data_IF_258863312548
#
_entry.id   IF_258863312548
#
_cell.length_a   1.000
_cell.length_b   1.000
_cell.length_c   1.000
_cell.angle_alpha   90.00
_cell.angle_beta   90.00
_cell.angle_gamma   90.00
#
_symmetry.space_group_name_H-M   'P 1'
#
loop_
_entity.id
_entity.type
_entity.pdbx_description
1 polymer ?
#
# COMPACT_ATOMS: atom_id res chain seq x y z
N UNK A 1 10.65 -22.84 -6.41
CA UNK A 1 9.72 -21.94 -6.11
C UNK A 1 9.68 -20.49 -6.50
N UNK A 2 8.55 -19.85 -6.59
CA UNK A 2 9.11 -18.45 -7.53
C UNK A 2 8.33 -17.33 -6.19
N UNK A 3 9.21 -16.10 -5.51
CA UNK A 3 8.50 -15.40 -4.61
C UNK A 3 7.80 -14.40 -5.86
N UNK A 4 6.73 -14.37 -4.92
CA UNK A 4 5.37 -13.38 -5.62
C UNK A 4 4.82 -11.97 -4.92
N UNK A 5 5.04 -12.10 -3.49
CA UNK A 5 5.32 -10.70 -2.59
C UNK A 5 5.96 -10.86 -1.64
N UNK A 6 6.59 -9.84 -0.90
CA UNK A 6 7.12 -9.54 0.05
C UNK A 6 6.50 -8.29 0.93
N UNK A 7 6.00 -8.65 2.41
CA UNK A 7 5.85 -7.53 3.13
C UNK A 7 6.61 -7.45 4.24
N UNK A 8 7.09 -6.13 4.99
CA UNK A 8 7.67 -6.24 5.84
C UNK A 8 7.02 -5.76 7.21
N UNK A 9 6.73 -6.45 8.22
CA UNK A 9 5.63 -6.55 9.31
C UNK A 9 6.11 -5.16 10.24
N UNK A 10 4.96 -3.83 10.44
CA UNK A 10 5.24 -3.24 11.12
C UNK A 10 5.98 -3.64 12.48
N UNK A 11 6.52 -2.49 12.78
CA UNK A 11 7.30 -2.36 14.66
C UNK A 11 5.62 -2.97 15.37
N UNK A 12 5.94 -3.86 16.33
CA UNK A 12 5.13 -3.66 17.17
C UNK A 12 3.65 -4.84 16.95
N UNK A 13 3.26 -4.88 15.43
CA UNK A 13 2.34 -5.85 15.07
C UNK A 13 2.28 -7.43 15.80
N UNK A 14 1.20 -7.56 15.79
CA UNK A 14 0.94 -9.57 16.02
C UNK A 14 -0.25 -10.08 15.54
N UNK A 15 0.39 -10.75 14.45
CA UNK A 15 -0.28 -11.83 14.01
C UNK A 15 -1.12 -12.76 14.42
N UNK A 16 -2.24 -13.17 13.87
CA UNK A 16 -3.03 -14.00 14.21
C UNK A 16 -2.39 -15.47 14.63
N UNK A 17 -2.77 -16.30 15.13
CA UNK A 17 -2.13 -17.75 15.33
C UNK A 17 -2.69 -18.33 14.19
N UNK A 18 -1.41 -19.27 13.57
CA UNK A 18 -2.09 -19.86 12.44
C UNK A 18 -1.64 -21.46 12.91
N UNK A 19 -2.51 -22.21 12.03
CA UNK A 19 -2.45 -23.97 12.24
C UNK A 19 -0.98 -24.39 12.08
N UNK A 20 -0.52 -25.23 13.56
CA UNK A 20 0.88 -25.49 13.25
C UNK A 20 1.13 -26.74 12.25
N UNK A 21 2.40 -27.07 11.77
CA UNK A 21 2.94 -27.26 10.70
C UNK A 21 2.57 -28.91 10.23
N UNK A 22 2.20 -29.13 10.99
CA UNK A 22 2.00 -30.60 11.25
C UNK A 22 0.24 -31.00 10.46
N UNK A 23 -0.55 -30.08 10.31
CA UNK A 23 -1.77 -29.76 10.19
C UNK A 23 -1.74 -28.49 8.77
N UNK A 24 -0.86 -27.95 8.38
CA UNK A 24 -0.73 -27.42 7.21
C UNK A 24 -1.84 -25.75 7.34
N UNK A 25 -1.38 -24.90 7.05
CA UNK A 25 -1.85 -23.47 6.71
C UNK A 25 -3.05 -23.86 5.60
N UNK A 26 -4.17 -24.15 5.66
CA UNK A 26 -5.00 -23.48 4.96
C UNK A 26 -4.82 -21.89 3.71
N UNK A 27 -4.89 -22.09 2.54
CA UNK A 27 -5.46 -21.03 1.85
C UNK A 27 -6.62 -20.43 1.78
N UNK A 28 -7.19 -19.69 2.19
CA UNK A 28 -8.21 -18.64 1.57
C UNK A 28 -8.27 -18.78 0.01
N UNK A 29 -9.74 -17.82 -0.25
CA UNK A 29 -9.89 -17.51 -1.62
C UNK A 29 -10.41 -15.67 -1.43
N UNK A 30 -10.15 -15.01 -2.34
CA UNK A 30 -10.13 -13.49 -2.05
C UNK A 30 -11.81 -13.11 -1.89
N UNK A 31 -12.15 -14.38 -2.44
CA UNK A 31 -13.83 -13.73 -2.21
C UNK A 31 -14.45 -14.51 -0.76
N UNK A 32 -13.27 -14.71 -0.27
CA UNK A 32 -13.84 -15.44 1.16
C UNK A 32 -14.88 -14.80 2.29
N UNK A 33 -15.86 -15.21 2.23
CA UNK A 33 -17.12 -14.60 2.85
C UNK A 33 -17.31 -14.92 4.68
N UNK A 34 -17.81 -14.83 5.46
CA UNK A 34 -18.02 -14.55 6.97
C UNK A 34 -16.38 -13.98 7.56
N UNK A 35 -16.18 -12.70 6.69
CA UNK A 35 -15.34 -12.17 7.14
C UNK A 35 -16.01 -10.37 7.78
N UNK A 36 -15.49 -9.41 8.02
CA UNK A 36 -16.18 -8.01 8.56
C UNK A 36 -15.98 -7.67 6.80
N UNK A 37 -14.63 -7.93 5.79
CA UNK A 37 -14.87 -7.52 4.58
C UNK A 37 -14.75 -8.62 4.21
N UNK A 38 -14.65 -8.58 2.24
CA UNK A 38 -13.85 -10.02 1.62
C UNK A 38 -12.53 -9.72 1.61
N UNK A 39 -12.10 -10.82 1.50
CA UNK A 39 -10.48 -9.86 1.11
C UNK A 39 -10.08 -9.13 -0.07
N UNK A 40 -10.69 -9.34 -1.26
CA UNK A 40 -11.13 -8.53 -2.74
C UNK A 40 -11.22 -6.96 -2.16
N UNK A 41 -12.67 -6.74 -1.72
CA UNK A 41 -13.23 -5.42 -0.77
C UNK A 41 -11.88 -4.87 0.42
N UNK A 42 -11.44 -5.93 0.91
CA UNK A 42 -10.36 -5.10 1.96
C UNK A 42 -9.02 -4.40 1.28
N UNK A 43 -8.93 -4.87 0.09
CA UNK A 43 -7.84 -4.35 -0.44
C UNK A 43 -8.32 -3.30 -1.83
N UNK A 44 -9.65 -3.12 -2.06
CA UNK A 44 -9.62 -2.10 -2.72
C UNK A 44 -10.29 -0.92 -1.61
N UNK A 45 -10.86 -1.38 -0.32
CA UNK A 45 -10.90 -0.44 0.26
C UNK A 45 -10.03 0.31 1.05
N UNK A 46 -8.54 -0.19 1.26
CA UNK A 46 -7.27 0.29 1.86
C UNK A 46 -7.03 0.91 0.76
N UNK A 47 -6.85 0.75 -0.57
CA UNK A 47 -6.25 1.48 -1.49
C UNK A 47 -7.44 2.68 -1.67
N UNK A 48 -8.54 2.97 -1.46
CA UNK A 48 -9.11 4.15 -1.11
C UNK A 48 -8.78 5.45 0.14
N UNK A 49 -8.91 4.27 1.03
CA UNK A 49 -7.85 5.05 2.21
C UNK A 49 -6.55 5.77 2.06
N UNK A 50 -5.86 5.01 1.54
CA UNK A 50 -4.57 5.44 1.03
C UNK A 50 -4.42 7.08 0.13
N UNK A 51 -5.88 6.78 -0.86
CA UNK A 51 -6.32 7.80 -1.65
C UNK A 51 -6.73 8.69 -0.66
N UNK A 52 -7.40 8.63 -0.14
CA UNK A 52 -8.36 10.05 0.46
C UNK A 52 -8.22 10.25 2.37
N UNK A 53 -7.07 9.26 2.86
CA UNK A 53 -6.96 9.58 4.00
C UNK A 53 -8.31 9.18 5.51
N UNK A 54 -8.38 9.99 5.96
CA UNK A 54 -9.77 9.95 6.91
C UNK A 54 -10.94 10.23 6.27
N UNK A 55 -10.85 11.10 5.39
CA UNK A 55 -12.04 11.56 4.36
C UNK A 55 -12.64 10.21 3.66
N UNK A 56 -11.88 8.94 3.57
CA UNK A 56 -12.15 7.87 3.10
C UNK A 56 -13.82 7.22 3.74
N UNK A 57 -14.88 6.83 3.01
CA UNK A 57 -15.88 6.46 3.73
C UNK A 57 -15.48 5.24 4.36
N UNK A 58 -14.17 4.28 4.01
CA UNK A 58 -13.58 3.17 4.53
C UNK A 58 -12.65 3.08 6.29
N UNK A 59 -12.28 5.02 6.07
CA UNK A 59 -10.93 5.07 7.22
C UNK A 59 -11.81 4.26 8.89
N UNK A 60 -12.95 4.33 9.24
CA UNK A 60 -13.33 4.07 10.21
C UNK A 60 -13.05 2.08 10.08
N UNK A 61 -13.17 1.18 9.06
CA UNK A 61 -13.21 0.37 8.97
C UNK A 61 -11.36 -0.42 8.80
N UNK A 62 -10.39 0.34 9.20
CA UNK A 62 -8.84 0.13 9.23
C UNK A 62 -8.50 0.49 10.44
N UNK A 63 -7.90 0.09 11.67
CA UNK A 63 -6.76 0.07 12.27
C UNK A 63 -5.70 1.33 11.88
N UNK A 64 -5.26 2.29 12.64
CA UNK A 64 -4.40 3.28 12.13
C UNK A 64 -2.96 2.11 12.01
N UNK A 65 -1.97 2.50 11.10
CA UNK A 65 -1.08 2.08 10.79
C UNK A 65 0.11 2.52 9.95
N UNK A 66 1.60 1.74 9.85
CA UNK A 66 2.83 2.51 9.89
C UNK A 66 2.92 3.26 8.60
N UNK A 67 2.30 2.27 7.60
CA UNK A 67 2.34 2.70 5.91
C UNK A 67 1.76 4.01 5.99
N UNK A 68 0.35 4.04 5.74
CA UNK A 68 -0.29 5.74 6.52
C UNK A 68 0.33 6.85 6.85
N UNK A 69 0.65 6.24 8.05
CA UNK A 69 1.52 7.59 8.64
C UNK A 69 2.58 7.94 8.11
N UNK A 70 3.47 6.72 7.32
CA UNK A 70 4.38 7.01 6.42
C UNK A 70 4.56 7.77 5.42
N UNK A 71 3.37 7.52 4.60
CA UNK A 71 2.49 8.09 3.56
C UNK A 71 2.13 9.39 3.95
N UNK A 72 1.75 9.82 5.17
CA UNK A 72 1.32 11.10 5.30
C UNK A 72 2.25 12.27 5.26
N UNK A 73 3.02 11.72 6.33
CA UNK A 73 4.60 12.42 6.60
C UNK A 73 5.53 12.48 5.30
N UNK A 74 5.26 11.89 4.46
CA UNK A 74 6.21 12.37 3.46
C UNK A 74 5.28 13.30 2.14
N UNK A 75 3.71 12.68 2.27
CA UNK A 75 3.45 13.78 1.23
C UNK A 75 3.04 14.97 2.19
N UNK A 76 3.18 15.26 3.51
CA UNK A 76 3.48 16.58 4.08
C UNK A 76 4.57 17.40 3.74
N UNK A 77 5.96 16.32 3.76
CA UNK A 77 7.28 17.06 3.47
C UNK A 77 7.49 17.00 2.18
N UNK A 78 6.88 16.65 1.66
CA UNK A 78 7.24 16.92 -0.51
C UNK A 78 6.31 17.88 -0.69
N UNK A 79 4.98 18.09 -0.34
CA UNK A 79 4.14 19.54 -0.53
C UNK A 79 4.50 20.43 0.08
N UNK A 80 4.80 20.33 1.28
CA UNK A 80 5.60 21.54 1.92
C UNK A 80 6.93 22.18 0.59
N UNK A 81 7.65 21.37 0.49
CA UNK A 81 8.91 21.80 -0.87
C UNK A 81 8.27 22.10 -2.10
N UNK A 82 6.52 21.36 -2.70
CA UNK A 82 6.56 21.92 -3.57
C UNK A 82 5.64 23.39 -3.79
N UNK A 83 5.06 23.74 -2.72
CA UNK A 83 4.66 24.79 -2.66
C UNK A 83 5.38 26.18 -2.29
N UNK A 84 6.35 26.07 -1.53
CA UNK A 84 7.58 26.80 -1.72
C UNK A 84 8.23 27.08 -3.30
N UNK A 85 8.41 25.95 -4.31
CA UNK A 85 8.54 25.97 -5.41
C UNK A 85 7.65 26.49 -6.23
N UNK A 86 6.40 26.82 -6.13
CA UNK A 86 5.33 26.62 -6.84
C UNK A 86 5.09 25.67 -8.21
N UNK A 87 5.40 24.01 -7.27
CA UNK A 87 5.47 23.33 -7.98
C UNK A 87 3.98 22.54 -7.64
N UNK A 88 3.14 21.06 -8.08
CA UNK A 88 2.44 20.36 -7.53
C UNK A 88 2.60 18.56 -7.39
N UNK A 89 2.19 18.19 -6.83
CA UNK A 89 2.29 16.71 -6.42
C UNK A 89 0.67 16.09 -6.70
N UNK A 90 0.67 14.77 -6.86
CA UNK A 90 -0.17 14.12 -7.33
C UNK A 90 -0.27 12.67 -7.06
N UNK A 91 -0.70 11.87 -6.26
CA UNK A 91 -0.48 10.49 -5.86
C UNK A 91 -2.06 9.78 -5.98
N UNK A 92 -2.24 8.67 -7.13
CA UNK A 92 -2.96 8.13 -7.56
C UNK A 92 -2.86 6.59 -7.19
N UNK A 93 -3.37 5.87 -6.33
CA UNK A 93 -3.73 4.33 -5.28
C UNK A 93 -4.88 4.11 -6.21
N UNK A 94 -4.55 2.45 -6.64
CA UNK A 94 -5.26 1.81 -7.46
C UNK A 94 -5.11 0.15 -6.69
N UNK A 95 -5.82 -0.85 -5.76
CA UNK A 95 -6.12 -2.01 -5.77
C UNK A 95 -5.75 -2.88 -7.15
N UNK A 96 -5.04 -4.07 -7.50
CA UNK A 96 -5.12 -4.74 -8.58
C UNK A 96 -5.68 -6.45 -7.96
N UNK A 97 -6.99 -6.57 -8.49
CA UNK A 97 -8.00 -7.29 -8.06
C UNK A 97 -7.64 -8.77 -8.03
N UNK A 98 -6.83 -9.27 -9.08
CA UNK A 98 -6.11 -10.57 -9.23
C UNK A 98 -4.77 -10.65 -8.39
N UNK A 99 -4.30 -9.89 -7.76
CA UNK A 99 -2.52 -10.05 -7.31
C UNK A 99 -3.07 -10.28 -5.76
N UNK A 100 -3.85 -11.32 -5.24
CA UNK A 100 -4.09 -11.16 -3.90
C UNK A 100 -3.82 -12.76 -3.24
N UNK A 101 -3.12 -12.95 -2.33
CA UNK A 101 -2.53 -14.10 -1.55
C UNK A 101 -3.84 -14.23 -0.21
N UNK A 102 -4.49 -15.11 0.55
CA UNK A 102 -5.23 -15.19 1.07
C UNK A 102 -4.64 -16.69 2.16
N UNK A 103 -4.18 -16.58 3.77
CA UNK A 103 -3.71 -17.47 4.61
C UNK A 103 -4.98 -17.06 5.60
N UNK A 104 -5.83 -18.55 5.91
CA UNK A 104 -6.93 -18.45 7.44
C UNK A 104 -5.99 -18.72 8.65
N UNK A 105 -6.18 -18.25 9.11
CA UNK A 105 -5.76 -18.26 10.74
C UNK A 105 -6.92 -18.90 11.56
N UNK A 106 -6.65 -19.66 12.38
CA UNK A 106 -6.99 -20.60 13.34
C UNK A 106 -8.09 -19.76 14.69
N UNK A 107 -8.23 -18.34 14.53
CA UNK A 107 -9.24 -17.48 15.25
C UNK A 107 -10.15 -17.05 13.95
N UNK A 108 -10.00 -17.54 12.71
CA UNK A 108 -11.10 -17.05 11.90
C UNK A 108 -11.11 -15.96 11.10
N UNK A 109 -10.20 -15.71 11.18
CA UNK A 109 -9.39 -14.10 10.80
C UNK A 109 -8.47 -15.07 9.25
N UNK A 110 -8.34 -13.98 8.39
CA UNK A 110 -7.73 -13.92 7.22
C UNK A 110 -6.56 -13.35 7.12
N UNK A 111 -5.07 -13.55 7.23
CA UNK A 111 -4.22 -12.87 6.56
C UNK A 111 -4.28 -12.22 4.82
N UNK A 112 -4.58 -11.30 4.92
CA UNK A 112 -4.48 -10.76 3.00
C UNK A 112 -3.43 -10.18 3.17
N UNK A 113 -2.81 -10.98 1.69
CA UNK A 113 -1.49 -10.04 1.27
C UNK A 113 -1.60 -9.54 -0.31
N UNK A 114 -2.09 -8.07 -0.43
CA UNK A 114 -2.29 -8.06 -1.79
C UNK A 114 -1.60 -6.58 -1.93
N UNK A 115 -1.29 -6.62 -3.47
CA UNK A 115 -1.17 -5.48 -4.14
C UNK A 115 -1.74 -4.77 -4.63
N UNK A 116 -1.30 -3.17 -4.09
CA UNK A 116 -2.04 -2.21 -4.44
C UNK A 116 -0.73 -1.34 -5.13
N UNK A 117 -1.18 -0.92 -6.45
CA UNK A 117 -0.78 0.15 -7.61
C UNK A 117 -0.78 1.69 -7.16
N UNK A 118 1.00 2.41 -7.21
CA UNK A 118 0.20 3.84 -7.02
C UNK A 118 1.20 4.82 -8.17
N UNK A 119 0.63 5.61 -8.43
CA UNK A 119 1.74 6.48 -9.79
C UNK A 119 1.62 7.80 -8.69
N UNK A 120 2.92 8.24 -8.41
CA UNK A 120 3.35 9.37 -8.35
C UNK A 120 3.47 10.61 -9.20
N UNK A 121 2.94 11.67 -9.51
CA UNK A 121 3.39 12.45 -10.46
C UNK A 121 3.31 13.92 -9.95
N UNK A 122 4.87 14.54 -9.90
CA UNK A 122 5.47 15.34 -9.41
C UNK A 122 5.92 16.84 -10.41
N UNK A 123 5.39 17.90 -10.57
CA UNK A 123 5.46 18.89 -11.26
C UNK A 123 6.40 20.04 -10.64
N UNK A 124 7.78 20.23 -11.39
CA UNK A 124 8.34 21.52 -10.60
C UNK A 124 7.73 22.49 -10.91
N UNK A 125 8.20 23.67 -10.29
CA UNK A 125 7.62 24.75 -11.02
C UNK A 125 8.83 25.51 -12.28
N UNK A 126 8.23 26.74 -12.25
CA UNK A 126 8.81 27.32 -13.72
C UNK A 126 10.24 27.16 -13.50
N UNK A 127 10.88 26.79 -14.99
CA UNK A 127 12.35 26.93 -14.86
C UNK A 127 13.15 25.69 -14.42
N UNK A 128 12.36 25.06 -13.50
CA UNK A 128 12.51 23.69 -12.98
C UNK A 128 12.97 22.28 -13.11
N UNK A 129 13.58 21.50 -12.85
CA UNK A 129 13.41 20.24 -13.27
C UNK A 129 12.92 19.50 -11.92
N UNK A 130 12.02 18.23 -12.11
CA UNK A 130 11.58 17.48 -11.42
C UNK A 130 12.76 16.11 -10.94
N UNK A 131 13.47 16.02 -10.12
CA UNK A 131 14.90 14.86 -9.63
C UNK A 131 13.87 13.95 -8.81
N UNK A 132 14.47 12.74 -8.87
CA UNK A 132 14.25 11.47 -8.41
C UNK A 132 14.12 11.82 -6.44
N UNK A 133 13.40 11.18 -6.04
CA UNK A 133 12.96 11.41 -4.88
C UNK A 133 13.95 10.64 -3.50
N UNK A 134 14.36 9.22 -4.00
CA UNK A 134 15.11 8.19 -3.56
C UNK A 134 15.84 7.41 -4.69
N UNK A 135 17.05 6.60 -3.94
CA UNK A 135 17.68 5.56 -4.70
C UNK A 135 17.47 5.23 -5.19
N UNK A 136 16.51 4.66 -4.92
CA UNK A 136 15.60 3.24 -5.96
C UNK A 136 15.20 3.98 -7.17
N UNK A 137 14.76 5.04 -6.95
CA UNK A 137 14.17 6.05 -8.14
C UNK A 137 15.18 6.41 -8.84
N UNK A 138 16.27 6.85 -8.33
CA UNK A 138 17.47 7.02 -8.98
C UNK A 138 17.61 5.97 -10.04
N UNK A 139 17.85 4.72 -9.52
CA UNK A 139 18.70 3.93 -10.08
C UNK A 139 18.06 3.43 -11.59
N UNK A 140 16.36 3.67 -11.23
CA UNK A 140 15.50 3.32 -12.10
C UNK A 140 15.26 4.20 -13.16
N UNK A 141 15.81 5.74 -12.76
CA UNK A 141 15.81 6.71 -13.84
C UNK A 141 16.66 7.01 -14.76
N UNK A 142 18.39 6.07 -14.12
CA UNK A 142 19.49 6.26 -14.64
C UNK A 142 19.94 7.29 -15.65
N UNK A 143 20.17 7.49 -16.91
CA UNK A 143 20.93 8.41 -17.16
C UNK A 143 19.69 9.33 -17.74
N UNK A 144 18.24 9.04 -17.96
CA UNK A 144 17.64 9.90 -18.33
C UNK A 144 17.60 11.36 -17.98
N UNK A 145 16.91 11.88 -19.11
CA UNK A 145 17.24 13.58 -18.99
C UNK A 145 15.72 13.99 -17.84
N UNK A 146 15.52 14.42 -17.31
CA UNK A 146 15.12 15.33 -15.86
C UNK A 146 14.11 16.68 -16.73
N UNK A 147 12.31 16.08 -17.11
CA UNK A 147 11.97 17.61 -17.28
C UNK A 147 11.37 18.03 -15.97
N UNK A 148 10.31 19.21 -16.26
CA UNK A 148 9.71 19.82 -15.45
C UNK A 148 8.59 18.88 -14.73
N UNK A 149 7.91 17.29 -15.12
CA UNK A 149 7.25 16.87 -15.01
C UNK A 149 7.84 15.22 -14.70
N UNK A 150 7.66 14.80 -13.93
CA UNK A 150 8.47 13.31 -13.25
C UNK A 150 7.38 12.04 -12.57
N UNK A 151 6.55 11.05 -12.93
CA UNK A 151 5.74 10.31 -12.87
C UNK A 151 6.46 8.72 -12.53
N UNK A 152 6.16 8.68 -11.24
CA UNK A 152 6.67 7.27 -10.47
C UNK A 152 6.04 6.63 -10.44
N UNK A 153 5.80 5.00 -11.21
CA UNK A 153 5.09 3.87 -10.76
C UNK A 153 5.51 3.25 -9.49
N UNK A 154 4.60 2.80 -8.70
CA UNK A 154 5.10 2.06 -7.45
C UNK A 154 4.25 0.70 -7.52
N UNK A 155 5.05 -0.24 -7.15
CA UNK A 155 4.03 -1.29 -6.38
C UNK A 155 4.37 -1.52 -4.97
N UNK A 156 3.43 -0.96 -3.96
CA UNK A 156 2.78 -1.19 -2.52
C UNK A 156 2.06 -2.79 -2.56
N UNK A 157 3.10 -3.79 -2.04
CA UNK A 157 2.29 -4.79 -1.17
C UNK A 157 2.41 -4.79 0.04
N UNK A 158 0.44 -5.00 0.74
CA UNK A 158 0.35 -5.00 1.62
C UNK A 158 -0.11 -6.15 2.68
N UNK A 159 0.43 -6.18 3.77
CA UNK A 159 0.04 -7.51 4.16
C UNK A 159 -0.80 -6.43 5.70
N UNK A 160 -2.99 -7.42 5.90
CA UNK A 160 -3.72 -7.03 6.82
C UNK A 160 -4.27 -8.00 6.90
N UNK A 161 -4.68 -8.24 8.49
CA UNK A 161 -5.73 -9.26 9.39
C UNK A 161 -7.25 -8.81 8.84
N UNK A 162 -7.87 -9.28 8.26
CA UNK A 162 -9.14 -9.00 8.12
C UNK A 162 -9.87 -9.87 8.82
N UNK A 163 -10.53 -9.60 10.05
CA UNK A 163 -11.40 -10.42 11.19
C UNK A 163 -12.85 -11.35 10.31
N UNK A 164 -13.06 -11.99 10.97
CA UNK A 164 -14.20 -12.62 11.06
C UNK A 164 -15.19 -11.62 11.31
N UNK A 165 -16.75 -11.51 10.85
CA UNK A 165 -18.04 -10.97 10.83
C UNK A 165 -18.65 -11.11 12.24
N UNK A 166 -19.12 -10.32 12.45
CA UNK A 166 -19.50 -9.94 13.93
C UNK A 166 -18.50 -9.67 15.14
N UNK A 167 -17.76 -9.89 14.93
CA UNK A 167 -16.70 -9.20 15.64
C UNK A 167 -16.21 -7.91 16.37
N UNK A 168 -17.20 -7.50 15.71
CA UNK A 168 -17.05 -5.50 15.55
C UNK A 168 -15.15 -5.17 15.85
N UNK A 169 -14.23 -5.93 15.56
CA UNK A 169 -13.07 -5.58 15.33
C UNK A 169 -12.79 -5.06 13.76
N UNK A 170 -11.86 -4.02 13.76
CA UNK A 170 -11.38 -3.58 12.50
C UNK A 170 -10.46 -3.95 11.32
N UNK A 171 -10.62 -4.02 10.51
CA UNK A 171 -9.27 -4.57 9.87
C UNK A 171 -8.02 -4.11 10.02
N UNK A 172 -6.84 -4.76 10.29
CA UNK A 172 -5.66 -4.13 11.14
C UNK A 172 -4.32 -4.35 9.88
N UNK A 173 -3.97 -3.68 9.30
CA UNK A 173 -2.54 -3.58 8.25
C UNK A 173 -1.63 -3.51 8.61
N UNK A 174 -0.80 -5.06 8.74
CA UNK A 174 0.49 -5.64 9.95
C UNK A 174 1.80 -5.20 9.19
N UNK A 175 1.49 -4.84 7.45
CA UNK A 175 3.10 -4.95 6.62
C UNK A 175 2.75 -4.65 5.72
N UNK A 176 3.90 -3.64 5.18
CA UNK A 176 3.87 -3.70 3.94
C UNK A 176 5.37 -3.70 3.32
N UNK A 177 5.47 -3.77 1.41
CA UNK A 177 6.49 -3.36 1.10
C UNK A 177 6.41 -2.19 0.10
N UNK A 178 7.23 -1.02 -0.28
CA UNK A 178 6.48 -0.14 -1.22
C UNK A 178 7.94 0.04 -2.12
N UNK A 179 8.06 -0.15 -3.30
CA UNK A 179 9.10 -0.13 -4.37
C UNK A 179 8.86 0.50 -5.58
N UNK A 180 9.07 1.13 -5.87
CA UNK A 180 9.34 2.29 -7.66
C UNK A 180 9.59 1.10 -8.49
N UNK A 181 8.95 1.00 -9.27
CA UNK A 181 9.09 -0.08 -10.68
C UNK A 181 9.46 0.35 -12.19
N UNK A 182 9.23 2.01 -11.95
CA UNK A 182 9.10 2.57 -13.73
C UNK A 182 8.99 4.25 -12.92
N UNK A 183 10.22 4.58 -13.45
CA UNK A 183 9.96 6.44 -13.30
C UNK A 183 10.65 6.51 -14.99
N UNK A 184 9.69 7.83 -15.04
CA UNK A 184 9.21 8.60 -16.00
C UNK A 184 9.80 10.48 -16.04
N UNK A 185 10.38 10.74 -16.82
CA UNK A 185 10.35 12.62 -17.68
C UNK A 185 9.15 12.40 -18.08
N UNK A 186 8.60 13.20 -17.71
CA UNK A 186 7.37 14.04 -19.23
C UNK A 186 7.54 15.27 -19.73
#
# INVERSE_FOLDING_TARGET
YKLWAVARLFPGVRLPKFPVSSIGASMGKANDSGLVMTPHAAAAAYADVLQQGESSKFAKSFASDYLRAKLAELSKTVQAGMERNKGSQEQVFASVPNQISVMRASDGSDLVVARIDSVWTRRAGEGRESRPASDEEKALFGNAKATSTMRVTYVNVVAMVVPPAGSNAQIVPVGAERQPIKVEAL
#
